data_IF_776279350329
#
_entry.id   IF_776279350329
#
_cell.length_a   1.000
_cell.length_b   1.000
_cell.length_c   1.000
_cell.angle_alpha   90.00
_cell.angle_beta   90.00
_cell.angle_gamma   90.00
#
_symmetry.space_group_name_H-M   'P 1'
#
loop_
_entity.id
_entity.type
_entity.pdbx_description
1 polymer ?
#
# COMPACT_ATOMS: atom_id res chain seq x y z
N UNK A 1 12.84 10.60 14.13
CA UNK A 1 13.32 11.66 13.11
C UNK A 1 12.74 10.34 11.83
N UNK A 2 12.55 10.98 10.70
CA UNK A 2 11.77 10.29 9.48
C UNK A 2 13.17 9.72 8.80
N UNK A 3 12.40 7.83 8.35
CA UNK A 3 13.66 7.65 7.15
C UNK A 3 13.84 8.37 6.03
N UNK A 4 14.76 7.72 5.74
CA UNK A 4 15.05 8.27 4.11
C UNK A 4 14.46 6.83 3.58
N UNK A 5 13.51 7.44 2.25
CA UNK A 5 13.00 6.37 1.57
C UNK A 5 13.37 6.26 0.30
N UNK A 6 14.05 5.00 -0.43
CA UNK A 6 14.06 4.66 -1.79
C UNK A 6 13.02 5.13 -2.41
N UNK A 7 12.59 5.50 -3.70
CA UNK A 7 12.08 5.89 -4.22
C UNK A 7 12.37 5.92 -5.67
N UNK A 8 10.94 5.85 -6.50
CA UNK A 8 11.33 5.92 -8.33
C UNK A 8 10.16 6.93 -8.82
N UNK A 9 10.66 7.68 -9.56
CA UNK A 9 9.97 8.77 -9.71
C UNK A 9 9.84 9.12 -11.46
N UNK A 10 8.82 8.80 -12.17
CA UNK A 10 8.44 8.49 -13.56
C UNK A 10 7.43 9.49 -14.45
N UNK A 11 7.51 9.35 -15.35
CA UNK A 11 6.12 10.47 -16.01
C UNK A 11 7.08 11.58 -16.34
N UNK A 12 5.67 12.69 -16.62
CA UNK A 12 6.20 14.11 -16.84
C UNK A 12 6.43 14.61 -15.59
N UNK A 13 6.97 15.92 -15.26
CA UNK A 13 7.14 16.11 -14.64
C UNK A 13 6.86 17.94 -14.59
N UNK A 14 5.68 18.36 -14.67
CA UNK A 14 5.47 20.27 -14.83
C UNK A 14 4.38 20.60 -13.79
N UNK A 15 4.55 21.56 -12.99
CA UNK A 15 3.52 21.86 -12.37
C UNK A 15 2.11 21.90 -12.50
N UNK A 16 1.57 21.52 -13.66
CA UNK A 16 0.29 20.91 -14.16
C UNK A 16 -0.13 19.40 -13.81
N UNK A 17 1.42 18.73 -13.86
CA UNK A 17 0.67 17.16 -14.07
C UNK A 17 0.63 16.51 -12.54
N UNK A 18 -0.45 16.01 -12.52
CA UNK A 18 -0.87 15.46 -10.86
C UNK A 18 0.06 14.56 -10.21
N UNK A 19 0.44 14.79 -9.65
CA UNK A 19 1.30 13.43 -8.87
C UNK A 19 0.48 12.43 -8.06
N UNK A 20 0.71 10.80 -8.42
CA UNK A 20 0.44 9.70 -7.49
C UNK A 20 1.46 9.11 -6.83
N UNK A 21 1.08 8.57 -5.68
CA UNK A 21 2.58 7.93 -4.93
C UNK A 21 1.70 6.68 -4.75
N UNK A 22 2.25 5.53 -4.41
CA UNK A 22 2.39 4.37 -4.63
C UNK A 22 2.92 3.18 -3.44
N UNK A 23 2.31 2.96 -2.48
CA UNK A 23 2.70 2.64 -1.09
C UNK A 23 2.42 1.09 -1.54
N UNK A 24 3.57 0.58 -0.97
CA UNK A 24 3.40 -1.34 -1.23
C UNK A 24 3.30 -2.10 0.49
N UNK A 25 2.56 -3.34 -0.15
CA UNK A 25 2.52 -3.95 1.06
C UNK A 25 3.65 -4.43 2.21
N UNK A 26 3.10 -4.66 3.40
CA UNK A 26 4.43 -4.91 4.02
C UNK A 26 5.00 -6.58 3.31
N UNK A 27 6.59 -6.50 3.25
CA UNK A 27 7.71 -7.31 2.65
C UNK A 27 7.41 -7.30 1.39
N UNK A 28 6.76 -6.21 0.96
CA UNK A 28 7.12 -5.73 -0.63
C UNK A 28 8.18 -4.63 -0.98
N UNK A 29 8.56 -5.09 -2.10
CA UNK A 29 9.37 -3.40 -3.12
C UNK A 29 8.23 -2.72 -3.68
N UNK A 30 8.96 -1.55 -3.80
CA UNK A 30 8.01 -0.68 -4.95
C UNK A 30 7.68 -1.15 -6.40
N UNK A 31 8.66 -2.45 -6.79
CA UNK A 31 8.54 -2.96 -8.45
C UNK A 31 7.03 -3.97 -8.27
N UNK A 32 6.08 -4.12 -6.97
CA UNK A 32 4.63 -4.66 -7.36
C UNK A 32 3.91 -3.43 -7.64
N UNK A 33 4.40 -2.75 -8.40
CA UNK A 33 3.67 -1.19 -8.58
C UNK A 33 4.14 -1.35 -10.12
N UNK A 34 5.04 -1.79 -10.98
CA UNK A 34 5.37 -1.49 -11.77
C UNK A 34 4.76 -1.90 -13.77
N UNK A 35 3.97 -2.34 -12.99
CA UNK A 35 2.82 -2.40 -14.29
C UNK A 35 1.79 -1.19 -14.41
N UNK A 36 1.29 -0.80 -13.05
CA UNK A 36 0.49 0.49 -12.76
C UNK A 36 1.68 1.85 -12.98
N UNK A 37 2.86 1.72 -12.39
CA UNK A 37 3.70 3.01 -12.38
C UNK A 37 4.04 3.14 -14.57
N UNK A 38 4.22 1.97 -15.07
CA UNK A 38 4.44 2.35 -15.86
C UNK A 38 3.54 3.20 -17.00
N UNK A 39 2.26 2.53 -16.55
CA UNK A 39 1.13 2.64 -17.54
C UNK A 39 0.30 4.14 -17.15
N UNK A 40 0.37 4.47 -15.64
CA UNK A 40 -0.08 5.83 -15.09
C UNK A 40 1.07 7.12 -15.53
N UNK A 41 1.98 7.00 -15.51
CA UNK A 41 3.27 7.44 -16.06
C UNK A 41 2.99 8.25 -16.96
N UNK A 42 2.54 7.94 -17.83
CA UNK A 42 1.86 8.50 -19.36
C UNK A 42 1.49 10.05 -19.02
N UNK A 43 0.37 9.87 -18.02
CA UNK A 43 -0.37 11.72 -17.18
C UNK A 43 -0.44 11.88 -16.33
N UNK A 44 0.49 11.27 -15.57
CA UNK A 44 0.82 11.73 -14.15
C UNK A 44 2.53 11.51 -14.08
N UNK A 45 2.71 12.24 -12.68
CA UNK A 45 4.12 12.16 -11.82
C UNK A 45 3.67 11.20 -11.49
N UNK A 46 4.26 9.59 -11.35
CA UNK A 46 4.55 8.48 -10.23
C UNK A 46 5.51 8.63 -10.04
N UNK A 47 4.96 8.51 -8.26
CA UNK A 47 5.95 7.96 -7.07
C UNK A 47 5.88 7.06 -6.15
N UNK A 48 6.90 6.15 -7.02
CA UNK A 48 6.91 4.88 -6.44
C UNK A 48 7.66 4.62 -5.04
N UNK A 49 7.18 4.15 -4.14
CA UNK A 49 7.95 4.37 -2.70
C UNK A 49 8.68 3.02 -2.08
N UNK A 50 9.81 2.28 -1.60
CA UNK A 50 9.51 1.40 -0.51
C UNK A 50 9.64 2.08 0.28
N UNK A 51 8.92 1.50 1.23
CA UNK A 51 8.75 1.93 3.20
C UNK A 51 10.01 1.77 3.80
N UNK A 52 10.15 2.69 4.83
CA UNK A 52 11.43 2.08 5.80
C UNK A 52 11.46 0.64 6.23
N UNK A 53 13.01 0.05 5.72
CA UNK A 53 13.12 -1.40 5.93
C UNK A 53 12.54 -2.31 4.92
N UNK A 54 12.08 -1.62 3.76
CA UNK A 54 11.81 -2.26 2.54
C UNK A 54 12.64 -2.31 1.21
N UNK A 55 13.27 -2.47 0.25
CA UNK A 55 13.42 -2.50 -0.70
C UNK A 55 15.08 -2.13 -0.63
N UNK A 56 15.48 -0.85 -0.85
CA UNK A 56 17.02 -0.36 -0.78
C UNK A 56 16.26 1.10 0.53
N UNK A 57 15.27 1.03 1.34
CA UNK A 57 14.94 2.23 2.40
C UNK A 57 15.78 1.82 2.98
N UNK A 58 15.43 2.83 3.79
CA UNK A 58 16.55 3.05 5.36
C UNK A 58 15.58 1.90 6.25
N UNK A 59 16.70 1.09 7.29
CA UNK A 59 16.40 0.01 8.27
C UNK A 59 16.47 0.89 9.31
N UNK A 60 15.28 1.51 10.02
CA UNK A 60 15.33 2.32 11.41
C UNK A 60 14.79 1.07 12.35
N UNK A 61 15.84 0.75 12.88
CA UNK A 61 15.42 -0.86 14.27
C UNK A 61 14.80 -0.01 15.30
N UNK A 62 14.22 -0.89 15.98
CA UNK A 62 12.91 -0.50 16.77
C UNK A 62 11.56 -0.42 16.29
N UNK A 63 10.15 -0.60 17.52
CA UNK A 63 9.27 -0.61 16.58
C UNK A 63 9.07 0.93 16.27
N UNK A 64 7.77 0.78 14.87
CA UNK A 64 7.28 1.81 14.11
C UNK A 64 5.73 2.31 14.46
N UNK A 65 4.85 3.38 14.16
CA UNK A 65 3.41 3.39 14.42
C UNK A 65 3.37 3.94 12.55
N UNK A 66 2.26 3.45 12.48
CA UNK A 66 1.51 3.98 10.79
C UNK A 66 1.84 5.73 10.79
N UNK A 67 1.71 6.12 11.64
CA UNK A 67 2.14 7.70 11.70
C UNK A 67 3.87 7.94 11.60
N UNK A 68 4.83 7.44 12.01
CA UNK A 68 5.75 6.84 11.33
C UNK A 68 6.47 6.71 10.26
N UNK A 69 5.44 5.91 9.58
CA UNK A 69 5.62 5.26 7.91
C UNK A 69 4.91 6.27 7.05
N UNK A 70 4.02 6.89 7.70
CA UNK A 70 3.31 8.74 7.23
C UNK A 70 4.53 9.42 6.94
N UNK A 71 5.02 9.96 8.26
CA UNK A 71 6.04 10.99 8.59
C UNK A 71 7.54 10.90 7.47
N UNK A 72 7.93 9.97 7.23
CA UNK A 72 8.52 9.16 6.25
C UNK A 72 8.18 9.17 4.61
N UNK A 73 7.05 9.09 4.19
CA UNK A 73 6.69 9.72 3.06
C UNK A 73 6.59 11.16 2.84
N UNK A 74 6.00 11.87 3.77
CA UNK A 74 5.18 13.03 3.88
C UNK A 74 6.53 13.97 3.63
N UNK A 75 8.03 13.61 4.60
CA UNK A 75 9.23 14.31 4.27
C UNK A 75 10.57 13.72 3.30
N UNK A 76 10.00 12.24 2.39
CA UNK A 76 10.38 12.22 0.74
C UNK A 76 9.64 13.13 0.25
N UNK A 77 8.07 13.29 0.13
CA UNK A 77 7.52 14.22 -0.76
C UNK A 77 8.26 15.80 -0.88
N UNK A 78 8.39 16.45 0.60
CA UNK A 78 8.63 17.35 0.77
C UNK A 78 10.73 17.56 0.10
N UNK A 79 11.15 16.56 0.10
CA UNK A 79 12.50 16.79 -0.61
C UNK A 79 12.22 16.39 -2.09
N UNK A 80 11.36 16.29 -2.29
CA UNK A 80 10.86 16.35 -3.63
C UNK A 80 10.12 17.85 -4.31
N UNK A 81 9.85 18.70 -3.82
CA UNK A 81 8.69 19.66 -3.79
C UNK A 81 7.28 19.25 -4.23
N UNK A 82 6.61 18.04 -3.29
CA UNK A 82 5.25 17.64 -4.12
C UNK A 82 4.80 17.93 -2.63
N UNK A 83 3.42 19.33 -2.96
CA UNK A 83 2.96 19.21 -1.91
C UNK A 83 1.84 18.90 -2.16
N UNK A 84 0.79 18.63 -3.00
CA UNK A 84 -0.24 17.38 -3.18
C UNK A 84 -0.09 16.54 -4.13
N UNK A 85 -0.60 15.47 -3.45
CA UNK A 85 -0.87 14.10 -4.56
C UNK A 85 -2.26 13.27 -4.17
N UNK A 86 -2.17 12.52 -5.35
CA UNK A 86 -2.97 11.42 -5.33
C UNK A 86 -2.21 9.79 -4.66
N UNK A 87 -2.85 9.13 -3.31
CA UNK A 87 -1.94 7.85 -2.79
C UNK A 87 -3.17 7.05 -3.43
N UNK A 88 -2.30 5.67 -3.91
CA UNK A 88 -2.61 4.36 -3.88
C UNK A 88 -2.13 3.50 -3.12
N UNK A 89 -2.60 3.00 -2.23
CA UNK A 89 -1.76 1.95 -1.05
C UNK A 89 -2.35 0.53 -0.92
N UNK A 90 -1.35 -0.19 -0.79
CA UNK A 90 -1.86 -1.51 -0.73
C UNK A 90 -1.76 -2.10 0.34
N UNK A 91 -2.17 -2.79 1.46
CA UNK A 91 -2.39 -3.65 2.60
C UNK A 91 -1.37 -2.68 3.57
N UNK A 92 -0.41 -2.65 4.24
CA UNK A 92 0.70 -2.16 5.13
C UNK A 92 0.30 -0.42 4.28
N UNK A 93 0.45 -0.38 3.36
CA UNK A 93 -0.02 1.35 2.19
C UNK A 93 -0.60 1.79 2.37
N UNK A 94 -1.79 1.13 2.28
CA UNK A 94 -3.32 1.44 2.71
C UNK A 94 -3.63 2.37 3.90
N UNK A 95 -3.01 1.37 4.78
CA UNK A 95 -2.81 1.92 6.19
C UNK A 95 -1.90 3.42 6.24
N UNK A 96 -0.85 3.31 5.73
CA UNK A 96 -0.50 4.60 5.72
C UNK A 96 -1.11 5.45 4.76
N UNK A 97 -1.87 5.20 3.52
CA UNK A 97 -2.57 6.23 2.73
C UNK A 97 -4.14 6.64 3.38
N UNK A 98 -4.59 5.67 4.20
CA UNK A 98 -5.89 6.14 5.40
C UNK A 98 -5.30 7.63 6.37
N UNK A 99 -3.91 6.80 7.19
CA UNK A 99 -3.65 8.03 8.00
C UNK A 99 -3.21 9.33 7.29
N UNK A 100 -2.78 9.38 5.99
CA UNK A 100 -2.39 10.56 5.02
C UNK A 100 -3.65 11.21 5.09
N UNK A 101 -4.71 10.36 4.54
CA UNK A 101 -6.22 11.38 4.10
C UNK A 101 -6.94 11.92 5.24
N UNK A 102 -6.45 11.34 6.54
CA UNK A 102 -7.49 12.05 7.62
C UNK A 102 -6.24 13.04 8.20
N UNK A 103 -4.90 12.93 8.23
CA UNK A 103 -4.34 13.93 8.39
C UNK A 103 -3.82 15.01 7.96
N UNK A 104 -3.49 14.68 6.51
CA UNK A 104 -3.07 15.55 5.67
C UNK A 104 -4.13 15.99 4.76
N UNK A 105 -5.74 16.44 5.05
CA UNK A 105 -6.74 16.30 4.23
C UNK A 105 -6.78 17.91 2.81
N UNK A 106 -5.52 18.71 3.15
CA UNK A 106 -5.30 19.27 2.35
C UNK A 106 -4.19 19.39 1.42
N UNK A 107 -3.34 18.86 1.11
CA UNK A 107 -2.45 17.60 0.35
C UNK A 107 -2.88 16.41 -0.02
N UNK A 108 -3.27 15.64 0.30
CA UNK A 108 -4.19 14.80 -0.19
C UNK A 108 -5.82 14.76 -1.28
N UNK A 109 -5.25 14.61 -2.11
CA UNK A 109 -6.49 14.75 -3.27
C UNK A 109 -7.32 13.82 -3.41
N UNK A 110 -6.54 12.48 -3.43
CA UNK A 110 -8.06 11.44 -3.46
C UNK A 110 -6.92 10.76 -3.03
N UNK A 111 -7.48 9.23 -2.73
CA UNK A 111 -6.66 7.68 -1.95
C UNK A 111 -7.67 6.76 -2.50
N UNK A 112 -6.59 6.35 -2.84
CA UNK A 112 -7.43 4.81 -3.19
C UNK A 112 -6.33 3.04 -2.68
N UNK A 113 -7.60 2.38 -1.94
CA UNK A 113 -7.39 1.35 -0.39
C UNK A 113 -7.49 0.58 -1.24
N UNK A 114 -6.31 -0.54 -1.67
CA UNK A 114 -6.33 -1.86 -2.44
C UNK A 114 -5.96 -2.79 -1.40
N UNK A 115 -6.50 -3.59 -0.50
CA UNK A 115 -6.53 -5.49 0.41
C UNK A 115 -5.90 -4.52 1.36
N UNK A 116 -6.54 -4.14 2.47
CA UNK A 116 -6.19 -3.10 3.56
C UNK A 116 -7.13 -3.28 4.48
N UNK A 117 -7.23 -2.54 5.97
CA UNK A 117 -8.01 -2.90 6.75
C UNK A 117 -7.91 -1.47 7.77
N UNK A 118 -8.84 -0.94 8.33
CA UNK A 118 -9.29 -0.27 9.48
C UNK A 118 -8.61 -0.68 10.69
N UNK A 119 -8.23 -1.96 10.43
CA UNK A 119 -7.52 -2.91 11.35
C UNK A 119 -7.80 -3.95 11.23
N UNK A 120 -5.89 -4.38 11.48
CA UNK A 120 -5.43 -5.69 11.01
C UNK A 120 -5.15 -6.53 12.37
N UNK A 121 -6.57 -7.36 12.04
CA UNK A 121 -6.91 -8.63 13.35
C UNK A 121 -6.19 -8.10 14.36
N UNK A 122 -5.64 -9.07 15.37
CA UNK A 122 -5.68 -9.07 16.95
C UNK A 122 -3.65 -8.82 16.95
N UNK A 123 -3.70 -7.92 17.85
CA UNK A 123 -2.15 -7.57 18.20
C UNK A 123 -1.29 -8.59 18.16
N UNK A 124 -1.63 -9.26 18.79
CA UNK A 124 -0.87 -10.56 19.49
C UNK A 124 -0.29 -11.13 18.02
N UNK A 125 -1.21 -12.14 17.08
CA UNK A 125 -0.69 -12.08 15.81
C UNK A 125 0.83 -11.62 15.11
N UNK A 126 0.46 -10.15 15.00
CA UNK A 126 1.87 -9.08 14.57
C UNK A 126 2.85 -9.57 15.35
N UNK A 127 2.61 -9.10 16.77
CA UNK A 127 3.63 -9.38 17.31
C UNK A 127 4.85 -11.07 17.67
N UNK A 128 4.08 -12.02 17.27
CA UNK A 128 4.32 -12.63 16.92
C UNK A 128 5.21 -13.13 16.10
N UNK A 129 4.35 -12.77 14.81
CA UNK A 129 4.89 -12.64 13.52
C UNK A 129 6.44 -12.04 13.39
N UNK A 130 6.36 -10.66 14.23
CA UNK A 130 7.68 -10.08 14.37
C UNK A 130 8.56 -10.42 15.22
N UNK A 131 8.30 -11.48 16.10
CA UNK A 131 9.61 -12.07 16.87
C UNK A 131 9.93 -13.04 15.96
N UNK A 132 9.12 -13.95 14.85
CA UNK A 132 9.29 -15.01 14.34
C UNK A 132 10.45 -14.74 13.47
N UNK A 133 10.19 -13.36 12.79
CA UNK A 133 10.62 -12.64 12.09
C UNK A 133 12.37 -12.23 12.10
N UNK A 134 12.50 -11.48 13.75
CA UNK A 134 13.53 -11.20 14.26
C UNK A 134 14.57 -12.25 14.71
N UNK A 135 13.82 -13.38 14.65
CA UNK A 135 14.67 -14.69 15.42
C UNK A 135 15.19 -15.59 14.00
N UNK A 136 14.31 -15.65 12.94
CA UNK A 136 14.59 -16.72 11.56
C UNK A 136 14.45 -15.86 10.34
N UNK A 137 14.79 -14.37 10.23
CA UNK A 137 14.94 -13.35 9.08
C UNK A 137 13.35 -13.53 8.42
N UNK A 138 12.98 -12.98 7.24
CA UNK A 138 11.64 -13.33 6.49
C UNK A 138 11.49 -14.47 6.20
N UNK A 139 12.29 -15.35 6.19
CA UNK A 139 12.69 -17.19 5.90
C UNK A 139 11.27 -17.74 6.42
N UNK A 140 11.30 -17.35 7.75
CA UNK A 140 10.33 -17.53 8.86
C UNK A 140 8.96 -17.50 8.22
N UNK A 141 8.52 -16.69 7.14
CA UNK A 141 7.58 -16.05 6.98
C UNK A 141 7.00 -16.22 5.34
N UNK A 142 7.96 -16.53 4.81
CA UNK A 142 7.90 -16.38 3.21
C UNK A 142 6.91 -16.69 2.16
N UNK A 143 6.93 -17.56 2.51
CA UNK A 143 6.06 -19.04 2.00
C UNK A 143 4.83 -18.86 2.74
N UNK A 144 4.56 -18.55 3.42
CA UNK A 144 3.06 -18.23 4.23
C UNK A 144 2.74 -17.29 4.16
N UNK A 145 3.28 -16.22 3.83
CA UNK A 145 3.07 -14.74 2.86
C UNK A 145 2.81 -14.76 1.49
N UNK A 146 3.88 -15.07 0.39
CA UNK A 146 3.04 -15.41 -0.67
C UNK A 146 2.27 -16.55 -1.06
N UNK A 147 1.41 -17.38 -0.36
CA UNK A 147 0.04 -18.13 -0.46
C UNK A 147 -0.61 -17.30 -0.35
N UNK A 148 -0.26 -15.83 0.41
CA UNK A 148 -1.61 -15.33 0.44
C UNK A 148 -2.20 -14.29 -0.35
N UNK A 149 -1.02 -14.22 -1.13
CA UNK A 149 -0.66 -12.88 -1.92
C UNK A 149 -1.13 -12.90 -3.09
N UNK A 150 -1.07 -14.07 -3.89
CA UNK A 150 -2.31 -14.62 -5.18
C UNK A 150 -2.76 -16.04 -5.34
N UNK A 151 -4.16 -15.70 -5.64
CA UNK A 151 -4.49 -17.02 -5.79
C UNK A 151 -4.38 -18.19 -6.33
N UNK A 152 -4.56 -20.11 -5.76
CA UNK A 152 -3.79 -20.94 -5.88
C UNK A 152 -4.04 -21.23 -7.42
N UNK A 153 -5.21 -20.70 -7.94
CA UNK A 153 -4.60 -21.55 -9.33
C UNK A 153 -3.93 -20.26 -10.14
N UNK A 154 -3.60 -19.10 -9.80
CA UNK A 154 -2.65 -18.12 -10.47
C UNK A 154 -0.87 -18.74 -10.01
N UNK A 155 -1.09 -19.19 -8.62
CA UNK A 155 0.28 -19.72 -8.22
C UNK A 155 0.85 -21.14 -8.85
N UNK A 156 -0.23 -22.16 -9.08
CA UNK A 156 -0.21 -23.52 -9.82
C UNK A 156 0.50 -23.17 -11.44
N UNK A 157 -0.15 -21.68 -11.91
CA UNK A 157 -0.08 -21.34 -13.53
C UNK A 157 1.23 -21.09 -13.53
N UNK A 158 1.75 -20.26 -12.56
CA UNK A 158 2.97 -19.17 -12.90
C UNK A 158 3.98 -19.32 -12.28
N UNK A 159 4.53 -20.42 -11.83
CA UNK A 159 5.52 -20.99 -10.39
C UNK A 159 6.68 -19.91 -10.47
N UNK A 160 7.27 -19.32 -11.66
CA UNK A 160 7.91 -17.88 -11.61
C UNK A 160 7.66 -17.07 -10.89
N UNK A 161 6.47 -16.61 -10.97
CA UNK A 161 5.62 -15.67 -10.17
C UNK A 161 6.21 -15.88 -8.59
N UNK A 162 5.42 -16.58 -8.36
CA UNK A 162 5.67 -17.74 -6.88
C UNK A 162 6.77 -16.97 -6.59
N UNK A 163 7.96 -17.39 -6.93
CA UNK A 163 9.62 -17.72 -6.73
C UNK A 163 9.83 -16.09 -6.70
N UNK A 164 9.64 -15.16 -7.92
CA UNK A 164 9.68 -13.43 -7.57
C UNK A 164 9.46 -13.11 -6.55
N UNK A 165 7.95 -13.08 -5.98
CA UNK A 165 7.19 -12.83 -5.05
C UNK A 165 7.88 -13.24 -3.78
N UNK A 166 8.63 -14.35 -3.60
CA UNK A 166 9.29 -15.15 -2.39
C UNK A 166 10.44 -14.08 -2.30
N UNK A 167 11.26 -14.54 -3.50
CA UNK A 167 12.33 -13.40 -3.46
C UNK A 167 11.99 -11.86 -2.87
N UNK A 168 11.18 -11.53 -3.25
CA UNK A 168 10.91 -9.87 -2.74
C UNK A 168 10.52 -9.86 -1.43
N UNK A 169 9.96 -11.11 -0.53
CA UNK A 169 9.80 -11.00 0.60
C UNK A 169 10.92 -11.14 1.13
N UNK A 170 11.71 -12.32 1.42
CA UNK A 170 13.27 -13.01 1.40
C UNK A 170 14.22 -11.35 1.24
N UNK A 171 14.02 -10.51 0.12
CA UNK A 171 14.71 -9.47 0.39
C UNK A 171 14.44 -7.90 1.06
N UNK A 172 13.32 -8.31 1.82
CA UNK A 172 12.98 -7.60 2.76
C UNK A 172 14.27 -7.43 4.10
N UNK A 173 14.62 -6.52 4.87
CA UNK A 173 15.54 -6.84 6.36
C UNK A 173 14.79 -7.18 7.23
N UNK A 174 14.81 -8.30 7.35
CA UNK A 174 14.01 -8.49 9.30
C UNK A 174 13.74 -7.28 10.11
N UNK A 175 14.53 -6.47 10.27
CA UNK A 175 14.11 -5.67 11.36
C UNK A 175 13.16 -4.67 10.58
N UNK A 176 13.60 -4.56 9.53
CA UNK A 176 12.28 -3.60 8.68
C UNK A 176 10.77 -3.95 8.52
N UNK A 177 11.12 -5.23 8.08
CA UNK A 177 9.90 -6.23 8.48
C UNK A 177 8.92 -6.19 9.36
N UNK A 178 9.70 -6.83 10.69
CA UNK A 178 9.49 -7.09 11.89
C UNK A 178 9.02 -5.29 12.39
N UNK A 179 9.22 -4.02 12.67
CA UNK A 179 8.89 -2.72 12.66
C UNK A 179 7.83 -2.58 12.28
N UNK A 180 7.64 -2.92 11.41
CA UNK A 180 6.39 -2.43 10.41
C UNK A 180 5.08 -3.54 10.45
N UNK A 181 5.25 -4.68 11.58
CA UNK A 181 4.75 -6.22 11.78
C UNK A 181 3.65 -4.97 13.27
N UNK A 182 5.07 -4.58 13.93
CA UNK A 182 4.51 -3.48 15.03
C UNK A 182 3.80 -2.26 15.05
N UNK A 183 3.94 -1.54 13.77
CA UNK A 183 3.03 -0.98 13.21
C UNK A 183 1.73 -1.06 13.07
N UNK A 184 1.88 -2.44 12.56
CA UNK A 184 0.30 -3.25 12.19
C UNK A 184 -0.47 -3.60 13.44
N UNK A 185 0.01 -3.84 14.37
CA UNK A 185 -0.06 -4.44 15.57
C UNK A 185 -0.56 -3.07 16.39
N UNK A 186 -0.07 -2.16 16.49
CA UNK A 186 -1.12 -0.82 16.70
C UNK A 186 -2.26 0.01 16.20
N UNK A 187 -2.37 -0.58 14.97
CA UNK A 187 -3.14 0.14 13.84
C UNK A 187 -4.70 0.05 14.24
N UNK A 188 -5.53 1.23 14.33
CA UNK A 188 -6.98 1.07 14.26
C UNK A 188 -7.53 2.30 14.26
N UNK A 189 -7.79 2.15 12.62
CA UNK A 189 -8.50 4.09 12.27
C UNK A 189 -9.95 3.69 12.15
N UNK A 190 -10.58 2.62 12.86
CA UNK A 190 -12.46 2.66 12.63
C UNK A 190 -12.93 4.31 13.04
N UNK A 191 -12.52 5.12 14.54
CA UNK A 191 -13.22 6.25 14.63
C UNK A 191 -12.84 7.24 14.07
N UNK A 192 -11.77 7.01 12.90
CA UNK A 192 -11.19 8.50 12.37
C UNK A 192 -11.98 8.23 10.85
N UNK A 193 -12.49 6.96 10.53
CA UNK A 193 -13.00 7.09 8.97
C UNK A 193 -13.84 8.07 8.18
N UNK A 194 -14.46 7.94 8.73
CA UNK A 194 -15.10 9.56 8.60
C UNK A 194 -14.88 10.91 8.93
N UNK A 195 -13.51 11.09 8.94
CA UNK A 195 -12.80 12.09 8.57
C UNK A 195 -11.58 12.29 7.35
N UNK A 196 -11.81 11.38 6.56
CA UNK A 196 -11.37 10.67 5.26
C UNK A 196 -12.59 11.72 4.28
N UNK A 197 -11.88 12.49 3.80
CA UNK A 197 -12.98 13.85 2.89
C UNK A 197 -12.51 13.80 1.64
N UNK A 198 -11.28 13.40 0.88
CA UNK A 198 -11.13 13.41 -0.36
C UNK A 198 -11.91 11.98 -0.54
N UNK A 199 -12.02 12.17 -2.59
CA UNK A 199 -12.57 11.17 -3.43
C UNK A 199 -11.67 9.86 -2.59
N UNK A 200 -12.64 8.70 -2.90
CA UNK A 200 -11.90 7.10 -2.04
C UNK A 200 -12.43 5.96 -3.02
N UNK A 201 -11.55 5.37 -3.31
CA UNK A 201 -11.69 4.14 -3.67
C UNK A 201 -11.15 2.81 -2.76
N UNK A 202 -12.30 1.97 -2.38
CA UNK A 202 -11.65 0.97 -2.00
C UNK A 202 -12.01 -0.38 -2.33
N UNK A 203 -10.83 -1.19 -3.31
CA UNK A 203 -10.90 -2.35 -3.52
C UNK A 203 -10.72 -3.70 -2.81
N UNK A 204 -11.51 -4.68 -3.15
CA UNK A 204 -11.06 -5.84 -2.39
C UNK A 204 -10.50 -6.72 -3.56
N UNK A 205 -9.72 -8.13 -3.16
CA UNK A 205 -9.73 -9.21 -3.85
C UNK A 205 -10.63 -9.96 -3.30
N UNK A 206 -11.71 -10.47 -4.01
CA UNK A 206 -12.55 -11.85 -3.90
C UNK A 206 -12.22 -12.74 -3.05
N UNK A 207 -11.29 -13.73 -3.42
CA UNK A 207 -9.93 -14.48 -2.47
C UNK A 207 -8.82 -14.06 -1.71
N UNK A 208 -9.17 -13.00 -1.32
CA UNK A 208 -7.67 -12.25 -0.43
C UNK A 208 -8.44 -13.13 0.97
N UNK A 209 -7.31 -13.78 1.72
CA UNK A 209 -7.63 -14.15 3.27
C UNK A 209 -6.85 -13.51 4.01
N UNK A 210 -6.37 -12.47 3.58
CA UNK A 210 -5.57 -11.40 4.59
C UNK A 210 -6.37 -9.79 4.82
N UNK A 211 -7.13 -9.50 4.03
CA UNK A 211 -7.95 -8.54 4.12
C UNK A 211 -8.94 -9.05 3.26
N UNK A 212 -10.36 -9.92 3.75
CA UNK A 212 -11.33 -10.15 2.83
C UNK A 212 -11.92 -9.23 2.45
N UNK A 213 -13.04 -9.27 1.85
CA UNK A 213 -13.97 -8.12 0.92
C UNK A 213 -14.16 -7.45 2.55
N UNK A 214 -15.03 -8.44 3.53
CA UNK A 214 -15.56 -7.77 4.87
C UNK A 214 -14.90 -6.48 5.31
N UNK A 215 -13.52 -6.59 5.67
CA UNK A 215 -12.84 -5.75 6.08
C UNK A 215 -12.65 -4.27 5.07
N UNK A 216 -12.81 -4.49 4.06
CA UNK A 216 -12.50 -3.35 3.13
C UNK A 216 -13.79 -2.71 3.12
N UNK A 217 -14.99 -3.39 3.76
CA UNK A 217 -16.30 -2.99 3.33
C UNK A 217 -16.37 -2.30 4.33
N UNK A 218 -16.07 -2.96 5.56
CA UNK A 218 -15.89 -1.76 6.64
C UNK A 218 -15.35 -0.19 6.89
N UNK A 219 -14.14 -0.21 5.47
CA UNK A 219 -13.66 0.84 5.32
C UNK A 219 -14.41 1.63 4.68
N UNK A 220 -15.27 1.04 3.86
CA UNK A 220 -16.05 1.84 2.87
C UNK A 220 -17.44 2.37 3.10
N UNK A 221 -18.17 2.10 4.14
CA UNK A 221 -18.53 2.22 4.97
C UNK A 221 -19.02 3.24 5.91
N UNK A 222 -17.53 3.41 6.49
CA UNK A 222 -17.38 4.16 7.29
C UNK A 222 -16.62 5.83 7.09
N UNK A 223 -16.41 5.61 5.40
CA UNK A 223 -15.72 7.27 4.94
C UNK A 223 -16.99 7.36 3.79
N UNK A 224 -17.06 8.58 3.87
CA UNK A 224 -18.32 9.52 3.62
C UNK A 224 -17.90 9.10 1.62
N UNK A 225 -19.24 8.96 1.06
CA UNK A 225 -18.88 8.63 -0.39
C UNK A 225 -18.06 7.72 -1.23
N UNK A 226 -17.19 7.12 -0.27
CA UNK A 226 -16.50 6.04 -0.59
C UNK A 226 -16.90 5.24 -2.35
N UNK A 227 -16.16 4.79 -3.07
CA UNK A 227 -16.39 3.98 -3.93
C UNK A 227 -15.79 2.05 -3.74
N UNK A 228 -16.89 1.90 -3.61
CA UNK A 228 -16.24 -0.05 -3.13
C UNK A 228 -16.56 -0.77 -4.39
N UNK A 229 -14.94 -1.57 -4.59
CA UNK A 229 -15.17 -2.58 -5.66
C UNK A 229 -14.54 -3.53 -4.93
N UNK A 230 -15.08 -5.42 -5.56
CA UNK A 230 -14.38 -6.00 -5.44
C UNK A 230 -14.12 -7.11 -6.92
N UNK A 231 -12.44 -7.54 -7.05
CA UNK A 231 -12.34 -7.49 -8.22
C UNK A 231 -12.18 -9.43 -7.90
N UNK A 232 -12.07 -10.18 -9.16
CA UNK A 232 -12.43 -11.51 -9.13
C UNK A 232 -11.97 -12.01 -10.00
N UNK A 233 -10.93 -13.08 -10.41
CA UNK A 233 -10.20 -13.62 -9.30
C UNK A 233 -9.22 -12.65 -9.12
N UNK A 234 -9.08 -12.53 -7.43
CA UNK A 234 -7.79 -11.52 -6.83
C UNK A 234 -7.46 -12.06 -5.64
N UNK A 235 -6.40 -12.51 -4.94
CA UNK A 235 -5.82 -12.58 -3.59
C UNK A 235 -5.33 -11.26 -3.42
N UNK A 236 -4.53 -10.79 -2.28
CA UNK A 236 -4.20 -9.85 -1.63
C UNK A 236 -3.16 -8.81 -2.21
N UNK A 237 -2.22 -9.25 -3.56
CA UNK A 237 -1.78 -8.27 -4.37
C UNK A 237 -2.47 -8.47 -5.52
N UNK A 238 -3.44 -7.73 -6.11
CA UNK A 238 -4.08 -7.78 -7.33
C UNK A 238 -3.15 -6.91 -8.43
N UNK A 239 -2.25 -5.92 -7.51
CA UNK A 239 -1.56 -5.24 -8.70
C UNK A 239 -0.64 -6.46 -9.70
N UNK A 240 -0.47 -7.33 -9.34
CA UNK A 240 0.94 -8.06 -9.63
C UNK A 240 -0.07 -8.95 -10.82
N UNK A 241 -1.32 -9.90 -10.23
CA UNK A 241 -1.91 -10.73 -10.50
C UNK A 241 -3.19 -10.51 -11.42
N UNK A 242 -3.78 -9.35 -11.33
CA UNK A 242 -4.66 -9.02 -12.50
C UNK A 242 -4.35 -7.47 -12.74
N UNK A 243 -2.84 -6.87 -12.90
CA UNK A 243 -2.43 -6.01 -13.24
C UNK A 243 -2.94 -4.75 -14.04
N UNK A 244 -3.81 -4.75 -15.61
CA UNK A 244 -4.81 -4.26 -15.86
C UNK A 244 -5.44 -3.84 -15.44
N UNK A 245 -6.52 -4.59 -15.00
CA UNK A 245 -7.62 -4.47 -14.42
C UNK A 245 -7.42 -3.75 -12.96
N UNK A 246 -6.26 -3.48 -12.17
CA UNK A 246 -6.21 -2.43 -11.21
C UNK A 246 -5.67 -1.49 -11.98
N UNK A 247 -4.63 -1.29 -12.87
CA UNK A 247 -4.28 0.12 -13.80
C UNK A 247 -6.06 1.01 -14.39
N UNK A 248 -6.63 0.17 -14.64
CA UNK A 248 -8.02 0.32 -15.21
C UNK A 248 -9.01 1.07 -14.31
N UNK A 249 -8.69 0.34 -13.38
CA UNK A 249 -9.91 0.86 -11.54
C UNK A 249 -9.11 2.40 -11.10
N UNK A 250 -7.68 2.11 -11.53
CA UNK A 250 -6.82 3.51 -10.48
C UNK A 250 -7.41 4.62 -11.91
N UNK A 251 -6.94 4.45 -12.88
CA UNK A 251 -7.44 5.22 -13.76
C UNK A 251 -8.79 6.00 -13.50
N UNK A 252 -9.68 4.88 -14.00
CA UNK A 252 -11.11 5.53 -13.23
C UNK A 252 -11.19 6.21 -12.56
N UNK A 253 -10.53 6.15 -10.99
CA UNK A 253 -10.45 6.68 -9.96
C UNK A 253 -9.77 8.38 -10.14
N UNK A 254 -9.21 8.37 -10.72
CA UNK A 254 -8.06 9.50 -10.65
C UNK A 254 -8.56 10.20 -11.62
N UNK A 255 -9.36 10.11 -12.77
CA UNK A 255 -10.07 10.53 -13.52
C UNK A 255 -11.35 11.40 -13.39
N UNK A 256 -12.24 10.60 -12.11
CA UNK A 256 -13.04 10.86 -11.54
C UNK A 256 -12.57 11.92 -10.47
N UNK A 257 -11.96 11.86 -9.76
CA UNK A 257 -11.38 12.93 -8.74
C UNK A 257 -11.13 14.22 -9.29
N UNK A 258 -9.82 14.18 -10.44
CA UNK A 258 -10.23 15.20 -11.38
C UNK A 258 -11.12 16.25 -11.34
N UNK A 259 -12.13 15.61 -12.14
CA UNK A 259 -13.21 16.45 -12.45
C UNK A 259 -14.37 16.34 -11.34
N UNK A 260 -14.27 16.22 -10.21
CA UNK A 260 -14.83 16.89 -8.57
C UNK A 260 -13.97 18.20 -7.93
N UNK A 261 -13.15 18.52 -8.84
CA UNK A 261 -12.25 19.97 -8.61
C UNK A 261 -10.70 19.67 -7.38
N UNK A 262 -10.83 18.04 -7.47
CA UNK A 262 -9.68 17.81 -6.74
C UNK A 262 -8.42 18.01 -7.26
N UNK A 263 -8.40 18.92 -8.10
CA UNK A 263 -6.98 18.75 -9.15
C UNK A 263 -6.17 20.55 -8.43
#
# INVERSE_FOLDING_TARGET
MPATLSHEVSGPRSDDTPVLVLLGSLGSDRSMWDAQARDLSRDHTVVAVDHRGHGTSEVVPGPCTIADLAADVLALLDSIDVDRFHVAGLSLGGAVAQWLAVHEPTRVLSTALLCTAAKFGEPSGWADRATAVREGGTAAVADAVVARWITAARAEAEPELVAGLREMVLGTPAEGYASCCDALAGWDNRAELGRISCPTLVLAGDEDPSTPPEALREIADGVPGADFVVVSPAAHVPTVEIPDRITDALRRHLDAARNTGAA
#
